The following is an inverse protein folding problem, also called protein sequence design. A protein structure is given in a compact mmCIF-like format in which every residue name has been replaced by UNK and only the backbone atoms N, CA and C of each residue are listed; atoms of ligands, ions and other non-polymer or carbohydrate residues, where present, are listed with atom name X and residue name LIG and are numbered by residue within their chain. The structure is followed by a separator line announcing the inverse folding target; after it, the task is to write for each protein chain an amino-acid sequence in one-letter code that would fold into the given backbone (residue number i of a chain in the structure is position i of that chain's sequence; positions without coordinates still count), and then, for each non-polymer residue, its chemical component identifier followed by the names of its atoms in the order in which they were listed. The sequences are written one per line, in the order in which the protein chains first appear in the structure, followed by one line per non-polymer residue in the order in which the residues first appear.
data_IF_250859691072
#
_entry.id   IF_250859691072
#
_cell.length_a   1.000
_cell.length_b   1.000
_cell.length_c   1.000
_cell.angle_alpha   90.00
_cell.angle_beta   90.00
_cell.angle_gamma   90.00
#
_symmetry.space_group_name_H-M   'P 1'
#
loop_
_entity.id
_entity.type
_entity.pdbx_description
1 polymer ?
#
# COMPACT_ATOMS: atom_id res chain seq x y z
N UNK A 1 -5.33 -1.62 -30.18
CA UNK A 1 -5.80 -2.15 -28.61
C UNK A 1 -4.84 -1.21 -27.98
N UNK A 2 -4.99 -0.07 -26.72
CA UNK A 2 -4.55 0.22 -26.09
C UNK A 2 -3.64 -1.05 -24.83
N UNK A 3 -2.66 -0.83 -25.33
CA UNK A 3 -1.67 -1.84 -23.81
C UNK A 3 -2.08 -1.36 -22.76
N UNK A 4 -2.44 -1.79 -21.86
CA UNK A 4 -2.33 -1.49 -20.73
C UNK A 4 -0.99 -1.64 -19.95
N UNK A 5 -0.67 -0.59 -19.15
CA UNK A 5 0.27 -0.66 -18.63
C UNK A 5 0.82 -1.19 -17.52
N UNK A 6 1.62 -1.70 -17.09
CA UNK A 6 1.73 -2.73 -15.59
C UNK A 6 2.15 -1.85 -15.16
N UNK A 7 1.84 -1.96 -13.39
CA UNK A 7 1.67 -1.62 -12.14
C UNK A 7 2.47 -2.19 -11.40
N UNK A 8 3.65 -1.52 -10.82
CA UNK A 8 4.52 -2.15 -9.94
C UNK A 8 3.96 -0.97 -8.21
N UNK A 9 3.32 -1.07 -7.30
CA UNK A 9 2.76 -0.94 -6.20
C UNK A 9 4.37 -1.40 -4.77
N UNK A 10 5.03 -0.58 -4.82
CA UNK A 10 6.10 -1.00 -3.65
C UNK A 10 6.06 -0.01 -2.28
N UNK A 11 5.68 -1.10 -1.07
CA UNK A 11 5.64 -0.26 0.32
C UNK A 11 6.55 -1.14 0.83
N UNK A 12 6.95 0.42 1.71
CA UNK A 12 7.72 0.07 3.26
C UNK A 12 7.30 -0.08 4.00
N UNK A 13 7.87 -0.40 5.24
CA UNK A 13 7.41 -0.94 6.31
C UNK A 13 7.72 -0.04 7.06
N UNK A 14 7.66 1.21 7.96
CA UNK A 14 8.09 1.44 9.20
C UNK A 14 8.79 3.08 8.74
N UNK A 15 8.81 3.37 7.28
CA UNK A 15 9.96 4.06 7.12
C UNK A 15 9.73 5.74 7.13
N UNK A 16 10.97 6.48 8.00
CA UNK A 16 10.35 8.24 8.12
C UNK A 16 10.10 8.55 6.29
N UNK A 17 9.08 9.41 6.44
CA UNK A 17 9.34 10.33 5.39
C UNK A 17 10.69 10.74 4.79
N UNK A 18 11.21 11.08 6.11
CA UNK A 18 12.20 12.39 5.67
C UNK A 18 13.74 11.30 5.07
N UNK A 19 13.40 9.85 4.99
CA UNK A 19 15.01 9.31 4.73
C UNK A 19 15.12 9.28 3.29
N UNK A 20 13.93 9.84 2.67
CA UNK A 20 14.32 10.77 1.18
C UNK A 20 15.23 11.54 1.02
N UNK A 21 16.25 11.39 -0.03
CA UNK A 21 17.27 12.90 0.46
C UNK A 21 18.28 12.96 1.60
N UNK A 22 18.01 12.51 2.71
CA UNK A 22 18.78 12.35 4.15
C UNK A 22 20.48 11.67 3.76
N UNK A 23 21.09 12.29 4.23
CA UNK A 23 22.77 11.76 4.04
C UNK A 23 23.09 11.33 5.66
N UNK A 24 23.78 10.45 6.28
CA UNK A 24 23.76 9.91 7.22
C UNK A 24 25.54 9.14 7.12
N UNK A 25 26.26 10.07 8.10
CA UNK A 25 28.01 9.84 7.60
C UNK A 25 28.42 9.58 6.39
N UNK A 26 28.20 10.58 5.78
CA UNK A 26 28.54 10.79 4.63
C UNK A 26 27.66 9.91 3.13
N UNK A 27 26.83 9.41 3.42
CA UNK A 27 25.82 8.04 2.52
C UNK A 27 24.69 8.61 2.43
N UNK A 28 23.98 8.26 1.38
CA UNK A 28 22.83 8.35 1.42
C UNK A 28 22.05 7.28 1.72
N UNK A 29 21.13 7.61 2.74
CA UNK A 29 20.00 6.63 3.21
C UNK A 29 19.43 5.88 2.30
N UNK A 30 18.76 6.32 1.36
CA UNK A 30 17.55 5.71 0.43
C UNK A 30 18.31 6.10 -1.41
N UNK A 31 19.35 5.80 -1.53
CA UNK A 31 20.08 6.16 -2.94
C UNK A 31 19.25 5.68 -4.27
N UNK A 32 18.51 4.44 -4.08
CA UNK A 32 17.48 4.61 -5.37
C UNK A 32 16.26 4.99 -5.35
N UNK A 33 15.82 5.29 -4.11
CA UNK A 33 14.57 6.36 -4.00
C UNK A 33 14.98 7.32 -4.10
N UNK A 34 16.19 7.88 -4.10
CA UNK A 34 16.04 9.37 -4.61
C UNK A 34 16.78 9.33 -5.61
N UNK A 35 16.73 8.37 -6.33
CA UNK A 35 17.22 8.32 -7.88
C UNK A 35 15.97 8.67 -8.74
N UNK A 36 14.82 7.50 -8.18
CA UNK A 36 13.41 7.36 -8.47
C UNK A 36 12.93 8.79 -8.25
N UNK A 37 12.96 9.37 -7.22
CA UNK A 37 12.04 10.41 -7.46
C UNK A 37 12.96 11.60 -8.12
N UNK A 38 14.22 12.06 -8.84
CA UNK A 38 15.15 12.71 -9.41
C UNK A 38 14.05 12.27 -11.24
N UNK A 39 13.50 11.80 -11.42
CA UNK A 39 13.35 10.67 -12.72
C UNK A 39 11.18 11.12 -12.47
N UNK A 40 11.37 10.94 -11.43
CA UNK A 40 9.27 10.87 -11.11
C UNK A 40 8.73 11.68 -10.29
N UNK A 41 7.77 11.81 -9.39
CA UNK A 41 6.57 12.87 -9.17
C UNK A 41 7.05 12.43 -7.38
N UNK A 42 7.63 13.31 -6.78
CA UNK A 42 7.47 13.08 -5.17
C UNK A 42 6.34 13.93 -4.51
N UNK A 43 5.48 13.37 -3.55
CA UNK A 43 4.29 13.54 -2.86
C UNK A 43 4.82 14.06 -1.47
N UNK A 44 5.32 15.73 -1.24
CA UNK A 44 6.21 15.89 0.16
C UNK A 44 4.67 15.79 0.93
N UNK A 45 3.45 15.84 0.68
CA UNK A 45 2.50 16.14 2.18
C UNK A 45 1.52 14.88 1.46
N UNK A 46 1.86 13.93 1.49
CA UNK A 46 1.32 12.47 1.73
C UNK A 46 0.88 12.31 2.92
N UNK A 47 0.03 12.07 3.34
CA UNK A 47 -0.87 11.18 4.64
C UNK A 47 -1.61 10.10 4.29
N UNK A 48 -0.92 8.97 5.34
CA UNK A 48 -2.34 7.78 5.42
C UNK A 48 -3.31 8.32 6.62
N UNK A 49 -4.57 7.09 6.23
CA UNK A 49 -5.43 8.15 6.85
C UNK A 49 -5.02 7.65 8.51
N UNK A 50 -4.51 6.50 8.93
CA UNK A 50 -3.88 5.91 10.24
C UNK A 50 -2.72 5.44 9.92
N UNK A 51 -1.71 5.17 11.22
CA UNK A 51 -0.79 5.27 11.49
C UNK A 51 -0.49 3.80 11.85
N UNK A 52 -0.97 2.95 12.03
CA UNK A 52 -1.46 1.38 12.49
C UNK A 52 -1.16 0.74 10.90
N UNK A 53 -0.58 -0.47 11.28
CA UNK A 53 0.02 -1.90 9.89
C UNK A 53 -1.50 -1.87 9.24
N UNK A 54 -2.35 -2.66 9.68
CA UNK A 54 -3.64 -3.39 9.62
C UNK A 54 -4.90 -2.67 9.05
N UNK A 55 -4.78 -1.28 9.55
CA UNK A 55 -5.99 -0.41 9.49
C UNK A 55 -5.36 0.53 7.73
N UNK A 56 -4.49 0.86 8.21
CA UNK A 56 -3.65 1.33 6.90
C UNK A 56 -3.91 0.61 5.72
N UNK A 57 -3.01 -0.31 5.89
CA UNK A 57 -3.12 -1.51 4.76
C UNK A 57 -4.19 -1.68 3.75
N UNK A 58 -5.39 -2.31 4.62
CA UNK A 58 -7.19 -2.24 4.41
C UNK A 58 -7.38 -0.78 3.92
N UNK A 59 -7.16 0.21 4.33
CA UNK A 59 -7.40 1.61 3.47
C UNK A 59 -7.27 1.34 2.35
N UNK A 60 -5.91 1.07 2.11
CA UNK A 60 -5.33 1.58 0.87
C UNK A 60 -5.92 0.39 -0.36
N UNK A 61 -6.01 -0.49 0.10
CA UNK A 61 -6.76 -2.00 -0.80
C UNK A 61 -7.80 -1.59 -0.97
N UNK A 62 -9.12 -1.05 0.24
CA UNK A 62 -10.35 -0.97 -0.22
C UNK A 62 -11.04 0.82 -0.76
N UNK A 63 -10.14 1.46 -0.59
CA UNK A 63 -10.26 2.79 -0.60
C UNK A 63 -11.04 3.64 0.19
N UNK A 64 -11.56 3.25 1.45
CA UNK A 64 -12.13 3.60 2.43
C UNK A 64 -11.70 3.69 3.90
N UNK A 65 -11.73 4.85 4.49
CA UNK A 65 -11.38 4.88 5.74
C UNK A 65 -11.48 4.09 6.66
N UNK A 66 -10.35 3.83 7.55
CA UNK A 66 -10.96 2.43 8.61
C UNK A 66 -12.00 3.24 9.57
N UNK A 67 -12.18 4.05 10.16
CA UNK A 67 -13.86 4.25 10.87
C UNK A 67 -14.88 3.60 9.36
N UNK A 68 -14.93 3.92 8.35
CA UNK A 68 -15.93 3.34 7.86
C UNK A 68 -15.96 2.09 7.36
N UNK A 69 -14.59 1.03 7.28
CA UNK A 69 -14.53 0.06 6.75
C UNK A 69 -14.39 -0.92 8.18
N UNK A 70 -14.07 -0.62 9.10
CA UNK A 70 -14.71 -0.81 10.32
C UNK A 70 -13.10 -1.58 11.15
N UNK A 71 -12.01 -1.42 10.30
CA UNK A 71 -11.15 -2.05 10.77
C UNK A 71 -10.01 -0.93 11.28
N UNK A 72 -9.90 -0.69 12.47
CA UNK A 72 -9.61 0.95 13.20
C UNK A 72 -8.10 0.26 14.16
N UNK A 73 -8.03 -1.73 14.30
CA UNK A 73 -6.70 -1.71 15.00
C UNK A 73 -6.02 -2.57 14.20
N UNK A 74 -4.66 -2.91 14.99
CA UNK A 74 -3.89 -4.43 14.70
C UNK A 74 -4.64 -5.80 15.52
N UNK A 75 -6.23 -5.77 14.90
CA UNK A 75 -6.30 -6.92 15.27
C UNK A 75 -6.39 -8.04 14.27
N UNK A 76 -5.54 -9.07 14.54
CA UNK A 76 -5.57 -10.45 13.53
C UNK A 76 -6.66 -11.40 13.38
N UNK A 77 -7.50 -11.38 14.44
CA UNK A 77 -8.63 -11.75 14.56
C UNK A 77 -10.12 -11.12 14.65
N UNK A 78 -9.95 -9.65 14.18
CA UNK A 78 -11.02 -9.29 14.33
C UNK A 78 -11.90 -8.91 13.07
N UNK A 79 -12.39 -7.62 12.79
CA UNK A 79 -13.64 -7.31 11.88
C UNK A 79 -12.53 -7.45 10.41
N UNK A 80 -12.96 -7.31 9.50
CA UNK A 80 -12.59 -7.68 8.00
C UNK A 80 -13.71 -6.30 7.18
N UNK A 81 -13.12 -5.75 6.28
CA UNK A 81 -13.60 -5.05 5.31
C UNK A 81 -14.47 -5.84 4.24
N UNK A 82 -15.02 -6.72 4.87
CA UNK A 82 -15.66 -7.54 4.00
C UNK A 82 -16.61 -7.29 2.61
N UNK A 83 -17.43 -6.35 3.07
CA UNK A 83 -18.48 -5.58 2.06
C UNK A 83 -17.66 -4.76 0.93
N UNK A 84 -16.33 -4.12 1.30
CA UNK A 84 -15.77 -3.67 0.22
C UNK A 84 -15.17 -4.67 -0.86
N UNK A 85 -14.96 -4.14 -2.38
CA UNK A 85 -13.92 -4.69 -3.13
C UNK A 85 -12.66 -4.23 -3.16
N UNK A 86 -11.64 -4.73 -2.65
CA UNK A 86 -9.98 -4.43 -2.70
C UNK A 86 -9.69 -4.49 -4.12
N UNK A 87 -8.85 -3.62 -4.23
CA UNK A 87 -8.30 -2.66 -5.64
C UNK A 87 -7.95 -4.08 -6.14
N UNK A 88 -7.06 -5.06 -6.07
CA UNK A 88 -6.57 -6.27 -6.20
C UNK A 88 -7.48 -6.66 -6.88
N UNK A 89 -8.70 -7.19 -6.19
CA UNK A 89 -9.94 -7.57 -7.06
C UNK A 89 -10.47 -6.56 -8.49
N UNK A 90 -10.66 -5.51 -8.09
CA UNK A 90 -11.04 -4.60 -9.22
C UNK A 90 -9.78 -4.61 -10.86
N UNK A 91 -8.84 -4.85 -10.21
CA UNK A 91 -7.95 -5.26 -11.40
C UNK A 91 -7.83 -6.08 -12.16
N UNK A 92 -7.96 -7.17 -11.04
CA UNK A 92 -8.42 -8.54 -11.81
C UNK A 92 -9.20 -9.14 -12.93
N UNK A 93 -10.52 -8.12 -12.32
CA UNK A 93 -12.00 -8.05 -13.29
C UNK A 93 -11.73 -7.40 -14.21
N UNK A 94 -10.59 -6.09 -14.79
CA UNK A 94 -10.47 -5.57 -15.55
C UNK A 94 -9.54 -5.99 -16.58
N UNK A 95 -8.88 -7.04 -16.58
CA UNK A 95 -8.14 -8.33 -17.15
C UNK A 95 -6.25 -7.94 -16.61
N UNK A 96 -6.32 -7.75 -15.53
CA UNK A 96 -4.81 -7.83 -14.48
C UNK A 96 -4.35 -8.96 -14.33
N UNK A 97 -3.45 -9.66 -14.41
CA UNK A 97 -2.62 -10.73 -13.69
C UNK A 97 -2.25 -10.02 -12.28
N UNK A 98 -2.89 -10.21 -11.09
CA UNK A 98 -2.22 -9.22 -10.24
C UNK A 98 -1.59 -10.38 -8.65
N UNK A 99 -0.17 -9.77 -8.73
CA UNK A 99 0.41 -10.88 -7.18
C UNK A 99 0.87 -9.68 -5.87
N UNK A 100 0.57 -10.27 -5.16
CA UNK A 100 1.49 -9.73 -3.81
C UNK A 100 1.95 -10.53 -3.60
N UNK A 101 3.40 -10.17 -2.98
CA UNK A 101 5.02 -10.48 -2.60
C UNK A 101 4.90 -9.62 -1.16
N UNK A 102 4.82 -10.11 0.08
CA UNK A 102 5.83 -10.03 1.19
C UNK A 102 4.58 -9.58 2.78
N UNK A 103 4.45 -8.88 3.34
CA UNK A 103 3.60 -8.76 4.71
C UNK A 103 2.08 -8.98 3.72
N UNK A 104 1.10 -10.06 4.12
CA UNK A 104 -0.48 -9.25 4.22
C UNK A 104 -0.94 -9.27 5.74
N UNK A 105 -1.00 -7.86 5.29
CA UNK A 105 -1.60 -7.25 6.78
C UNK A 105 -3.22 -6.66 6.23
N UNK A 106 -3.78 -7.07 4.91
CA UNK A 106 -5.07 -6.81 4.54
C UNK A 106 -6.35 -7.25 4.96
N UNK A 107 -7.45 -7.01 5.62
CA UNK A 107 -7.96 -7.50 6.25
C UNK A 107 -9.34 -7.51 5.00
N UNK A 108 -9.60 -8.55 4.30
CA UNK A 108 -10.30 -8.27 3.10
C UNK A 108 -10.83 -9.38 3.08
N UNK A 109 -12.45 -10.03 2.55
CA UNK A 109 -12.81 -11.17 2.34
C UNK A 109 -13.04 -11.40 0.73
N UNK A 110 -12.69 -12.57 0.35
CA UNK A 110 -11.69 -13.70 0.87
C UNK A 110 -10.17 -13.11 1.24
N UNK A 111 -9.45 -13.63 2.07
CA UNK A 111 -8.36 -12.89 2.13
C UNK A 111 -7.33 -13.27 1.03
N UNK A 112 -6.53 -12.31 1.25
CA UNK A 112 -5.51 -12.10 -0.43
C UNK A 112 -4.57 -13.38 -0.72
N UNK A 113 -4.30 -14.18 -0.36
CA UNK A 113 -3.51 -15.45 -0.23
C UNK A 113 -4.73 -16.41 -0.97
N UNK A 114 -6.16 -16.18 -0.65
CA UNK A 114 -6.77 -17.35 -1.04
C UNK A 114 -7.48 -16.95 -2.28
N UNK A 115 -7.14 -15.80 -2.87
CA UNK A 115 -7.32 -15.64 -4.31
C UNK A 115 -6.52 -15.70 -5.58
#
# INVERSE_FOLDING_TARGET
MKQNKNILFFMTDHQRFDTMGMVQCGREVTPNLNRLAEEGMVFERAYDTCPLCVPARTALATGVYPTNNGVVYNDWKGKTAGKFTPIHKILQNTGYCVGHVGVDHIKVQPPMREQ
#
